data_IF_794438035014
#
_entry.id   IF_794438035014
#
_cell.length_a   1.000
_cell.length_b   1.000
_cell.length_c   1.000
_cell.angle_alpha   90.00
_cell.angle_beta   90.00
_cell.angle_gamma   90.00
#
_symmetry.space_group_name_H-M   'P 1'
#
loop_
_entity.id
_entity.type
_entity.pdbx_description
1 polymer ?
#
# COMPACT_ATOMS: atom_id res chain seq x y z
N UNK A 1 47.17 27.74 -9.48
CA UNK A 1 45.66 27.02 -9.71
C UNK A 1 45.55 26.17 -9.09
N UNK A 2 45.46 25.45 -8.06
CA UNK A 2 44.88 24.45 -7.21
C UNK A 2 43.36 24.31 -7.51
N UNK A 3 43.33 23.24 -8.60
CA UNK A 3 41.92 22.09 -7.93
C UNK A 3 41.96 21.67 -6.70
N UNK A 4 40.67 21.99 -6.14
CA UNK A 4 40.23 21.14 -4.89
C UNK A 4 40.16 19.87 -5.01
N UNK A 5 40.33 18.53 -4.33
CA UNK A 5 39.66 17.27 -5.00
C UNK A 5 38.10 17.07 -4.82
N UNK A 6 37.69 16.95 -5.59
CA UNK A 6 36.35 16.38 -5.15
C UNK A 6 36.38 15.02 -4.62
N UNK A 7 35.92 14.79 -3.52
CA UNK A 7 35.94 14.44 -1.99
C UNK A 7 35.49 12.70 -3.17
N UNK A 8 35.85 11.51 -2.74
CA UNK A 8 35.80 10.66 -3.36
C UNK A 8 34.69 10.10 -3.11
N UNK A 9 33.45 9.73 -3.53
CA UNK A 9 32.46 8.92 -3.46
C UNK A 9 33.18 7.29 -3.66
N UNK A 10 33.22 6.80 -2.02
CA UNK A 10 33.64 5.36 -1.99
C UNK A 10 33.09 4.84 -2.99
N UNK A 11 34.24 3.46 -3.64
CA UNK A 11 33.81 2.82 -5.06
C UNK A 11 32.92 1.72 -4.38
N UNK A 12 31.50 1.88 -4.06
CA UNK A 12 30.41 0.87 -3.97
C UNK A 12 30.66 0.27 -4.97
N UNK A 13 30.98 -1.23 -4.95
CA UNK A 13 30.86 -2.15 -6.36
C UNK A 13 29.50 -2.08 -6.18
N UNK A 14 28.70 -2.03 -7.63
CA UNK A 14 27.68 -2.18 -8.20
C UNK A 14 27.98 -3.55 -9.03
N UNK A 15 27.29 -4.36 -7.61
CA UNK A 15 26.83 -6.03 -8.12
C UNK A 15 25.80 -5.60 -8.95
N UNK A 16 25.38 -6.06 -10.12
CA UNK A 16 24.38 -6.10 -10.71
C UNK A 16 22.91 -6.43 -10.04
N UNK A 17 21.99 -5.64 -9.53
CA UNK A 17 21.00 -5.91 -8.55
C UNK A 17 20.35 -6.05 -7.94
N UNK A 18 21.29 -5.88 -7.05
CA UNK A 18 21.15 -5.41 -5.83
C UNK A 18 21.66 -3.88 -4.72
N UNK A 19 20.06 -3.25 -5.31
CA UNK A 19 19.84 -2.28 -4.21
C UNK A 19 20.06 -2.63 -2.56
N UNK A 20 21.15 -1.86 -1.70
CA UNK A 20 20.54 -1.81 -0.65
C UNK A 20 19.15 -2.05 -0.14
N UNK A 21 18.61 -2.86 1.12
CA UNK A 21 17.50 -2.07 1.63
C UNK A 21 17.28 -1.34 2.08
N UNK A 22 18.18 -0.48 3.15
CA UNK A 22 18.00 0.63 3.44
C UNK A 22 18.90 1.69 2.54
N UNK A 23 17.93 3.17 2.56
CA UNK A 23 18.44 4.05 1.76
C UNK A 23 19.03 5.18 2.77
N UNK A 24 19.83 5.87 2.34
CA UNK A 24 20.51 6.37 3.25
C UNK A 24 19.81 7.91 3.18
N UNK A 25 19.45 7.97 4.79
CA UNK A 25 18.62 9.14 5.08
C UNK A 25 18.33 10.44 4.33
N UNK A 26 19.34 10.92 3.49
CA UNK A 26 19.60 11.69 2.85
C UNK A 26 18.85 11.56 1.42
N UNK A 27 19.10 10.39 1.21
CA UNK A 27 18.26 9.89 -0.35
C UNK A 27 16.72 9.53 0.36
N UNK A 28 16.76 9.01 1.32
CA UNK A 28 15.31 8.84 1.30
C UNK A 28 14.71 10.25 1.46
N UNK A 29 15.22 11.20 2.26
CA UNK A 29 14.42 12.94 2.11
C UNK A 29 14.76 13.11 1.08
N UNK A 30 15.53 13.13 -0.51
CA UNK A 30 15.36 13.72 -1.42
C UNK A 30 14.14 12.66 -2.69
N UNK A 31 14.15 11.27 -2.49
CA UNK A 31 12.80 10.46 -2.82
C UNK A 31 11.74 11.03 -2.19
N UNK A 32 11.54 11.66 -0.78
CA UNK A 32 10.03 11.96 -0.69
C UNK A 32 9.67 13.62 -0.96
N UNK A 33 11.08 14.44 -1.22
CA UNK A 33 10.78 15.91 -1.52
C UNK A 33 10.17 15.89 -2.59
N UNK A 34 10.96 14.70 -3.43
CA UNK A 34 10.31 14.77 -5.12
C UNK A 34 9.40 13.96 -5.33
N UNK A 35 8.95 13.49 -4.61
CA UNK A 35 7.05 12.96 -4.87
C UNK A 35 6.18 13.47 -4.30
N UNK A 36 4.74 12.96 -4.78
CA UNK A 36 3.63 13.77 -4.62
C UNK A 36 3.93 13.71 -2.62
N UNK A 37 3.64 15.00 -2.61
CA UNK A 37 3.09 15.14 -1.36
C UNK A 37 1.77 14.72 -1.05
N UNK A 38 1.60 15.31 0.76
CA UNK A 38 0.03 14.79 1.43
C UNK A 38 -1.04 15.56 1.04
N UNK A 39 -0.42 16.94 0.47
CA UNK A 39 -1.38 18.27 0.81
C UNK A 39 -2.01 18.50 1.97
N UNK A 40 -2.34 19.55 2.02
CA UNK A 40 -3.01 20.15 3.66
C UNK A 40 -3.49 19.35 4.38
N UNK A 41 -4.39 18.76 3.84
CA UNK A 41 -5.77 17.93 4.29
C UNK A 41 -5.08 16.25 5.03
N UNK A 42 -3.95 16.03 3.98
CA UNK A 42 -2.80 14.71 4.30
C UNK A 42 -2.21 15.10 5.56
N UNK A 43 -1.11 16.21 5.06
CA UNK A 43 -0.40 16.46 6.05
C UNK A 43 -1.57 17.03 7.72
N UNK A 44 -2.48 17.74 7.56
CA UNK A 44 -2.90 17.32 8.89
C UNK A 44 -3.32 16.08 9.29
N UNK A 45 -3.65 15.03 8.43
CA UNK A 45 -4.24 13.44 9.01
C UNK A 45 -2.60 13.03 9.45
N UNK A 46 -1.71 13.47 8.85
CA UNK A 46 -0.38 12.99 9.42
C UNK A 46 0.31 13.31 10.97
N UNK A 47 0.03 14.98 11.13
CA UNK A 47 -0.11 15.01 12.54
C UNK A 47 -1.27 14.46 12.79
N UNK A 48 -2.09 14.49 13.29
CA UNK A 48 -3.17 14.10 13.88
C UNK A 48 -2.73 12.74 14.87
N UNK A 49 -2.13 11.74 13.20
CA UNK A 49 -2.00 10.41 13.32
C UNK A 49 -0.74 10.10 14.42
N UNK A 50 0.28 10.89 13.76
CA UNK A 50 1.66 10.76 15.43
C UNK A 50 1.03 11.32 16.46
N UNK A 51 -0.06 12.32 16.73
CA UNK A 51 -0.46 12.58 17.65
C UNK A 51 -0.86 11.26 19.07
N UNK A 52 -1.37 10.38 17.72
CA UNK A 52 -1.64 8.88 18.61
C UNK A 52 -0.82 8.15 19.39
N UNK A 53 0.44 8.34 19.64
CA UNK A 53 1.62 7.60 20.34
C UNK A 53 1.69 6.47 19.46
N UNK A 54 1.58 5.29 20.63
CA UNK A 54 2.08 3.85 19.81
C UNK A 54 1.96 3.29 18.27
N UNK A 55 0.37 3.76 18.61
CA UNK A 55 -0.25 3.51 17.11
C UNK A 55 0.32 3.86 15.82
N UNK A 56 0.63 5.06 15.70
CA UNK A 56 1.38 6.07 15.35
C UNK A 56 2.34 4.74 13.99
N UNK A 57 2.70 3.85 14.41
CA UNK A 57 4.17 3.40 13.99
C UNK A 57 2.96 2.23 12.81
N UNK A 58 1.69 2.25 13.06
CA UNK A 58 0.64 1.96 11.78
C UNK A 58 0.29 3.01 10.88
N UNK A 59 0.99 3.82 10.62
CA UNK A 59 0.80 4.70 9.69
C UNK A 59 1.74 4.54 7.93
N UNK A 60 0.26 4.89 7.38
CA UNK A 60 1.14 4.58 5.82
C UNK A 60 2.29 5.11 5.21
N UNK A 61 3.20 4.61 4.94
CA UNK A 61 4.24 5.57 4.38
C UNK A 61 4.15 5.93 3.30
N UNK A 62 4.96 7.63 3.05
CA UNK A 62 4.68 8.32 2.54
C UNK A 62 4.57 8.20 0.88
N UNK A 63 5.95 6.81 0.57
CA UNK A 63 6.05 6.94 -1.02
C UNK A 63 4.73 5.91 -1.30
N UNK A 64 4.61 5.32 -0.69
CA UNK A 64 3.19 4.15 -0.46
C UNK A 64 1.83 4.96 -1.10
N UNK A 65 1.74 6.59 -0.08
CA UNK A 65 0.59 7.02 -0.62
C UNK A 65 0.90 7.88 -1.80
N UNK A 66 1.95 8.31 -2.08
CA UNK A 66 2.09 8.65 -3.41
C UNK A 66 2.00 7.59 -4.01
N UNK A 67 2.20 6.40 -4.12
CA UNK A 67 2.01 5.40 -5.20
C UNK A 67 0.65 5.22 -5.60
N UNK A 68 -0.03 5.15 -4.62
CA UNK A 68 -1.41 4.55 -3.86
C UNK A 68 -2.38 5.73 -5.12
N UNK A 69 -1.91 6.83 -4.74
CA UNK A 69 -2.56 7.95 -5.76
C UNK A 69 -2.28 7.80 -7.05
N UNK A 70 -1.01 7.70 -7.34
CA UNK A 70 -0.70 7.99 -9.07
C UNK A 70 -0.94 6.63 -9.75
N UNK A 71 -1.28 5.35 -8.99
CA UNK A 71 -1.74 4.09 -9.06
C UNK A 71 -3.42 3.99 -9.75
N UNK A 72 -4.01 5.23 -8.60
CA UNK A 72 -5.18 5.43 -8.97
C UNK A 72 -5.80 6.69 -10.43
N UNK A 73 -4.85 7.00 -10.50
CA UNK A 73 -4.93 7.81 -11.19
C UNK A 73 -4.10 7.17 -12.87
N UNK A 74 -3.31 6.20 -12.92
CA UNK A 74 -2.66 6.08 -14.05
C UNK A 74 -3.90 4.85 -14.43
N UNK A 75 -4.59 4.21 -13.89
CA UNK A 75 -5.56 2.93 -13.75
C UNK A 75 -6.41 3.51 -14.28
N UNK A 76 -7.37 5.02 -14.50
CA UNK A 76 -8.32 5.60 -14.48
C UNK A 76 -9.34 4.78 -13.47
N UNK A 77 -8.73 4.60 -12.04
CA UNK A 77 -9.79 3.83 -11.11
C UNK A 77 -11.30 4.05 -11.09
N UNK A 78 -11.90 3.89 -11.05
CA UNK A 78 -13.29 3.82 -10.58
C UNK A 78 -14.15 3.61 -9.34
N UNK A 79 -13.24 2.38 -8.96
CA UNK A 79 -13.89 1.90 -7.65
C UNK A 79 -12.26 1.28 -6.64
N UNK A 80 -11.60 1.50 -6.11
CA UNK A 80 -11.03 1.05 -5.06
C UNK A 80 -11.63 0.48 -4.22
N UNK A 81 -10.73 -0.51 -3.50
CA UNK A 81 -11.01 -1.02 -2.32
C UNK A 81 -10.04 -0.89 -1.19
N UNK A 82 -9.81 -0.52 -0.32
CA UNK A 82 -9.33 0.14 1.29
C UNK A 82 -9.43 -1.12 2.25
N UNK A 83 -9.11 -1.72 2.48
CA UNK A 83 -8.50 -2.91 3.86
C UNK A 83 -7.41 -2.56 4.90
N UNK A 84 -7.90 -2.27 6.13
CA UNK A 84 -7.53 -1.61 6.89
C UNK A 84 -6.88 -0.28 6.91
N UNK A 85 -7.68 0.07 6.76
CA UNK A 85 -8.01 2.02 6.84
C UNK A 85 -7.37 2.78 7.33
N UNK A 86 -7.07 2.32 9.25
CA UNK A 86 -6.48 2.95 10.28
C UNK A 86 -7.32 4.49 10.04
N UNK A 87 -6.02 5.43 10.29
CA UNK A 87 -6.95 6.86 10.34
C UNK A 87 -6.99 7.37 9.16
N UNK A 88 -6.70 6.56 7.44
CA UNK A 88 -7.45 6.65 6.40
C UNK A 88 -6.68 7.52 5.57
N UNK A 89 -5.35 7.50 5.61
CA UNK A 89 -4.24 7.73 4.60
C UNK A 89 -4.58 6.88 3.23
N UNK A 90 -4.61 5.80 3.31
CA UNK A 90 -4.49 5.04 2.07
C UNK A 90 -5.92 5.62 1.01
N UNK A 91 -6.97 5.46 1.72
CA UNK A 91 -8.40 6.16 1.13
C UNK A 91 -8.12 7.32 0.91
N UNK A 92 -7.68 8.05 1.41
CA UNK A 92 -7.53 9.83 0.90
C UNK A 92 -6.22 9.51 -0.43
N UNK A 93 -5.35 8.66 -0.32
CA UNK A 93 -4.98 8.44 -1.32
C UNK A 93 -5.60 8.30 -2.79
N UNK A 94 -5.95 7.51 -3.03
CA UNK A 94 -6.97 6.30 -3.64
C UNK A 94 -7.66 7.80 -4.09
N UNK A 95 -8.88 8.38 -2.99
CA UNK A 95 -9.76 8.93 -3.83
C UNK A 95 -9.19 10.29 -4.21
N UNK A 96 -7.99 11.00 -3.63
CA UNK A 96 -7.35 12.03 -4.83
C UNK A 96 -6.64 11.67 -6.17
N UNK A 97 -6.12 11.12 -6.04
CA UNK A 97 -5.59 10.12 -7.47
C UNK A 97 -7.21 9.80 -8.27
N UNK A 98 -8.12 9.48 -8.21
CA UNK A 98 -9.47 8.94 -8.67
C UNK A 98 -9.82 10.47 -9.50
N UNK A 99 -10.79 10.41 -10.35
CA UNK A 99 -11.45 11.53 -11.00
C UNK A 99 -12.57 11.60 -9.83
N UNK A 100 -13.44 12.64 -10.46
CA UNK A 100 -14.73 13.02 -9.14
C UNK A 100 -15.73 11.90 -8.92
N UNK A 101 -15.64 10.78 -10.37
CA UNK A 101 -16.40 9.94 -10.06
C UNK A 101 -16.23 8.67 -9.64
N UNK A 102 -14.88 8.80 -9.23
CA UNK A 102 -14.12 7.52 -8.38
C UNK A 102 -14.83 7.30 -6.77
N UNK A 103 -15.04 5.90 -6.33
CA UNK A 103 -15.52 5.34 -5.35
C UNK A 103 -14.74 4.76 -4.64
N UNK A 104 -14.26 5.06 -3.37
CA UNK A 104 -13.56 3.89 -2.25
C UNK A 104 -14.32 3.27 -1.52
N UNK A 105 -14.13 2.04 -1.50
CA UNK A 105 -14.82 1.18 0.06
C UNK A 105 -13.81 1.20 1.06
N UNK A 106 -13.58 1.68 1.78
CA UNK A 106 -13.18 1.43 2.90
C UNK A 106 -13.39 0.42 4.21
N UNK A 107 -12.45 -0.89 4.58
CA UNK A 107 -12.84 -1.06 5.53
C UNK A 107 -11.79 -1.26 6.88
N UNK A 108 -12.74 -1.15 8.00
CA UNK A 108 -11.88 -0.99 9.21
C UNK A 108 -12.47 -1.62 10.57
N UNK A 109 -12.06 -2.12 11.14
CA UNK A 109 -13.18 -2.41 12.89
C UNK A 109 -12.97 -1.30 13.89
N UNK A 110 -12.09 -0.53 13.63
CA UNK A 110 -11.42 0.88 14.87
C UNK A 110 -12.21 1.76 14.52
N UNK A 111 -14.00 2.12 14.92
CA UNK A 111 -14.61 3.06 14.67
C UNK A 111 -14.26 4.15 15.40
N UNK A 112 -13.07 4.25 16.53
CA UNK A 112 -12.03 5.82 16.39
C UNK A 112 -11.47 6.40 15.00
N UNK A 113 -10.97 5.30 14.97
CA UNK A 113 -10.02 5.94 13.89
C UNK A 113 -10.40 6.09 12.74
N UNK A 114 -12.07 5.74 12.62
CA UNK A 114 -12.73 6.28 11.17
C UNK A 114 -13.37 7.57 11.45
N UNK A 115 -13.43 7.64 12.94
CA UNK A 115 -14.10 9.53 12.78
C UNK A 115 -12.99 10.60 12.56
N UNK A 116 -11.93 9.89 12.88
CA UNK A 116 -10.21 10.65 12.66
C UNK A 116 -10.60 11.12 10.73
N UNK A 117 -10.23 9.80 10.18
CA UNK A 117 -10.43 9.38 8.82
C UNK A 117 -11.37 10.39 8.10
N UNK A 118 -12.65 10.55 8.83
CA UNK A 118 -13.82 11.33 7.68
C UNK A 118 -13.35 12.69 8.46
N UNK A 119 -13.07 13.10 9.24
CA UNK A 119 -12.95 14.68 9.64
C UNK A 119 -11.75 15.08 8.19
N UNK A 120 -10.47 14.43 7.90
CA UNK A 120 -9.57 14.73 7.06
C UNK A 120 -10.32 14.54 5.94
N UNK A 121 -10.83 13.66 5.32
CA UNK A 121 -11.67 13.29 3.89
C UNK A 121 -13.00 14.73 3.59
N UNK A 122 -13.75 14.85 4.90
CA UNK A 122 -14.26 15.76 4.71
C UNK A 122 -13.43 17.38 3.87
N UNK A 123 -12.48 17.70 5.20
CA UNK A 123 -11.51 18.75 4.83
C UNK A 123 -10.54 18.61 3.46
N UNK A 124 -10.61 17.59 2.71
CA UNK A 124 -9.85 17.10 1.75
C UNK A 124 -10.86 17.57 0.40
N UNK A 125 -12.71 17.40 0.65
CA UNK A 125 -13.41 17.46 -0.52
C UNK A 125 -13.69 15.89 -1.34
N UNK A 126 -13.18 14.77 -0.08
CA UNK A 126 -13.76 13.58 -1.10
C UNK A 126 -14.37 12.20 0.56
N UNK A 127 -14.88 13.04 1.52
CA UNK A 127 -15.71 12.00 2.11
C UNK A 127 -16.88 11.74 1.56
N UNK A 128 -17.75 12.39 0.53
CA UNK A 128 -18.91 11.79 -0.30
C UNK A 128 -18.71 10.83 -1.02
N UNK A 129 -17.16 10.20 -1.23
CA UNK A 129 -16.48 9.21 -1.95
C UNK A 129 -16.28 8.37 -1.55
N UNK A 130 -15.84 8.00 -0.16
CA UNK A 130 -15.03 6.84 0.68
C UNK A 130 -16.69 6.43 0.94
N UNK A 131 -16.79 5.39 1.09
CA UNK A 131 -17.92 4.35 1.80
C UNK A 131 -17.23 3.63 3.11
N UNK A 132 -17.55 3.75 4.07
CA UNK A 132 -17.05 3.18 5.01
C UNK A 132 -18.22 2.10 5.68
N UNK A 133 -17.26 0.87 5.80
CA UNK A 133 -17.82 -0.57 6.32
C UNK A 133 -17.17 -0.82 7.60
N UNK A 134 -17.91 -0.72 8.48
CA UNK A 134 -17.17 -1.18 9.66
C UNK A 134 -17.36 -2.90 10.56
N UNK A 135 -16.24 -3.34 10.27
CA UNK A 135 -16.07 -4.78 10.87
C UNK A 135 -15.15 -5.67 10.49
N UNK A 136 -14.87 -6.84 10.68
CA UNK A 136 -13.21 -7.49 10.80
C UNK A 136 -13.76 -7.84 9.41
N UNK A 137 -12.44 -8.05 8.65
CA UNK A 137 -11.98 -7.61 7.31
C UNK A 137 -12.50 -8.95 6.07
N UNK A 138 -12.10 -9.96 6.87
CA UNK A 138 -12.68 -11.22 6.31
C UNK A 138 -14.25 -11.70 6.15
N UNK A 139 -14.41 -11.18 7.13
CA UNK A 139 -16.22 -11.35 6.94
C UNK A 139 -16.72 -10.25 6.03
N UNK A 140 -16.61 -8.89 5.93
CA UNK A 140 -16.94 -8.30 4.83
C UNK A 140 -16.17 -8.27 3.85
N UNK A 141 -14.98 -8.93 3.50
CA UNK A 141 -14.87 -9.19 1.96
C UNK A 141 -15.24 -10.43 1.52
N UNK A 142 -15.44 -11.44 2.21
CA UNK A 142 -16.52 -12.40 2.10
C UNK A 142 -17.88 -12.13 1.67
N UNK A 143 -18.75 -11.18 2.01
CA UNK A 143 -19.59 -10.39 1.57
C UNK A 143 -19.63 -9.76 0.27
N UNK A 144 -18.90 -9.16 -0.31
CA UNK A 144 -18.60 -8.67 -0.79
C UNK A 144 -19.40 -9.22 -2.27
N UNK A 145 -20.15 -8.74 -3.51
CA UNK A 145 -20.42 -9.70 -4.36
C UNK A 145 -19.44 -9.57 -5.43
N UNK A 146 -19.31 -10.35 -5.57
CA UNK A 146 -17.78 -10.85 -6.85
C UNK A 146 -18.70 -10.19 -8.35
N UNK A 147 -19.71 -9.94 -8.50
CA UNK A 147 -20.08 -8.76 -9.24
C UNK A 147 -19.62 -7.26 -9.07
N UNK A 148 -19.15 -6.67 -7.77
CA UNK A 148 -18.58 -5.66 -7.02
C UNK A 148 -17.08 -5.79 -7.68
N UNK A 149 -16.87 -5.13 -8.48
CA UNK A 149 -14.98 -4.87 -9.47
C UNK A 149 -14.59 -3.63 -8.86
N UNK A 150 -13.05 -3.63 -8.84
CA UNK A 150 -12.14 -2.66 -8.27
C UNK A 150 -11.16 -2.99 -9.27
N UNK A 151 -10.59 -1.30 -9.49
CA UNK A 151 -9.45 -1.35 -10.33
C UNK A 151 -8.25 -1.48 -9.87
N UNK A 152 -8.64 -0.82 -8.02
CA UNK A 152 -7.05 -0.65 -7.30
C UNK A 152 -7.71 -1.36 -5.54
N UNK A 153 -6.98 -2.37 -5.20
CA UNK A 153 -7.28 -2.66 -4.22
C UNK A 153 -6.23 -2.40 -2.93
N UNK A 154 -5.89 -2.06 -2.05
CA UNK A 154 -4.27 -2.13 -1.38
C UNK A 154 -5.06 -2.75 0.50
N UNK A 155 -4.50 -3.36 0.53
CA UNK A 155 -4.68 -4.36 1.91
C UNK A 155 -3.30 -4.13 3.01
N UNK A 156 -3.49 -3.82 3.84
CA UNK A 156 -2.70 -3.83 5.20
C UNK A 156 -3.37 -4.65 6.23
N UNK A 157 -3.77 -5.62 6.82
CA UNK A 157 -4.33 -6.50 7.62
C UNK A 157 -3.45 -7.07 8.28
N UNK A 158 -4.06 -8.40 9.28
CA UNK A 158 -3.40 -9.17 9.84
C UNK A 158 -2.20 -10.30 8.84
N UNK A 159 -1.56 -10.65 9.34
CA UNK A 159 -0.16 -11.01 8.34
C UNK A 159 -0.34 -12.51 8.04
N UNK A 160 -0.97 -13.46 9.78
CA UNK A 160 -1.25 -14.61 9.47
C UNK A 160 -2.47 -14.93 7.93
N UNK A 161 -3.43 -14.14 7.91
CA UNK A 161 -4.39 -14.30 6.92
C UNK A 161 -4.33 -14.07 6.06
N UNK A 162 -3.19 -13.55 5.22
CA UNK A 162 -2.95 -12.53 3.99
C UNK A 162 -2.73 -13.17 2.88
N UNK A 163 -2.83 -14.57 2.72
CA UNK A 163 -3.22 -15.06 1.42
C UNK A 163 -4.70 -15.37 1.30
N UNK A 164 -5.72 -15.66 2.69
CA UNK A 164 -6.60 -15.63 2.03
C UNK A 164 -7.60 -14.23 1.59
N UNK A 165 -6.66 -13.26 2.26
CA UNK A 165 -7.22 -11.70 1.81
C UNK A 165 -7.15 -11.41 0.22
N UNK A 166 -5.68 -11.85 0.00
CA UNK A 166 -5.10 -11.53 -1.42
C UNK A 166 -5.88 -12.60 -2.36
N UNK A 167 -6.44 -13.69 -2.40
CA UNK A 167 -7.13 -14.71 -3.02
C UNK A 167 -8.59 -14.05 -3.03
N UNK A 168 -8.92 -14.05 -2.03
CA UNK A 168 -10.22 -13.07 -1.89
C UNK A 168 -10.77 -11.93 -2.88
N UNK A 169 -9.52 -11.00 -2.72
CA UNK A 169 -9.44 -9.98 -3.47
C UNK A 169 -8.94 -9.97 -5.21
N UNK A 170 -8.53 -11.10 -5.45
CA UNK A 170 -8.25 -11.38 -6.56
C UNK A 170 -9.62 -11.49 -7.68
N UNK A 171 -10.79 -12.31 -6.76
CA UNK A 171 -11.93 -12.40 -7.66
C UNK A 171 -12.01 -11.23 -7.58
N UNK A 172 -12.10 -10.11 -6.93
CA UNK A 172 -13.20 -9.00 -7.08
C UNK A 172 -12.64 -8.04 -8.01
N UNK A 173 -11.05 -8.31 -8.40
CA UNK A 173 -10.59 -7.39 -9.23
C UNK A 173 -11.56 -7.27 -10.90
N UNK A 174 -11.27 -5.94 -11.15
CA UNK A 174 -11.22 -5.78 -12.93
C UNK A 174 -10.38 -6.27 -13.07
N UNK A 175 -10.84 -6.54 -14.60
CA UNK A 175 -9.34 -7.11 -15.58
C UNK A 175 -8.28 -6.71 -15.65
N UNK A 176 -8.28 -5.33 -15.56
CA UNK A 176 -6.69 -4.50 -15.15
C UNK A 176 -6.90 -4.32 -14.01
N UNK A 177 -7.32 -4.44 -12.93
CA UNK A 177 -7.11 -4.12 -11.65
C UNK A 177 -5.55 -4.75 -11.07
N UNK A 178 -5.46 -4.14 -10.11
CA UNK A 178 -4.25 -4.29 -9.48
C UNK A 178 -4.40 -4.30 -7.53
N UNK A 179 -3.59 -5.58 -7.10
CA UNK A 179 -4.22 -5.37 -5.76
C UNK A 179 -2.41 -4.72 -5.23
N UNK A 180 -2.31 -4.08 -4.39
CA UNK A 180 -1.36 -3.37 -3.73
C UNK A 180 -1.46 -4.18 -2.02
N UNK A 181 -0.02 -4.87 -1.49
CA UNK A 181 -0.17 -5.37 -0.66
C UNK A 181 0.36 -5.02 0.69
N UNK A 182 0.38 -4.32 1.48
CA UNK A 182 1.67 -3.47 2.17
C UNK A 182 2.61 -5.08 3.00
N UNK A 183 3.80 -4.47 3.76
CA UNK A 183 4.28 -5.09 4.49
C UNK A 183 5.05 -6.60 4.35
N UNK A 184 5.38 -6.81 2.89
CA UNK A 184 5.67 -8.19 2.67
C UNK A 184 7.27 -8.25 2.49
N UNK A 185 7.98 -7.70 3.72
CA UNK A 185 9.35 -8.01 3.25
C UNK A 185 9.68 -7.85 5.40
N UNK A 186 8.38 -7.65 6.05
CA UNK A 186 8.29 -7.80 6.93
C UNK A 186 9.60 -7.52 7.82
N UNK A 187 10.22 -6.87 7.92
CA UNK A 187 11.66 -6.03 8.90
C UNK A 187 12.71 -6.51 8.78
N UNK A 188 12.50 -7.56 6.91
CA UNK A 188 13.41 -8.77 6.37
C UNK A 188 13.26 -9.74 7.39
N UNK A 189 12.48 -10.07 8.41
CA UNK A 189 11.88 -11.50 8.70
C UNK A 189 11.81 -12.47 7.91
N UNK A 190 11.16 -12.26 6.83
CA UNK A 190 11.17 -13.03 5.79
C UNK A 190 12.35 -14.31 5.70
N UNK A 191 13.16 -13.40 5.95
CA UNK A 191 14.71 -14.29 5.54
C UNK A 191 15.28 -14.77 6.52
N UNK A 192 14.79 -14.44 8.07
CA UNK A 192 15.16 -15.13 9.37
C UNK A 192 14.48 -16.37 9.38
N UNK A 193 15.19 -17.12 8.76
CA UNK A 193 14.70 -19.12 9.48
C UNK A 193 14.36 -19.08 10.72
N UNK A 194 14.99 -18.54 11.82
CA UNK A 194 14.27 -18.99 13.12
C UNK A 194 13.25 -18.41 13.93
N UNK A 195 12.50 -17.55 12.89
CA UNK A 195 11.19 -17.00 13.01
C UNK A 195 10.35 -17.93 12.23
N UNK A 196 9.33 -18.00 13.50
CA UNK A 196 8.37 -19.38 13.26
C UNK A 196 6.83 -18.57 13.50
N UNK A 197 7.06 -17.09 13.98
CA UNK A 197 5.38 -16.99 14.41
C UNK A 197 4.29 -16.92 12.92
N UNK A 198 3.10 -16.26 13.35
CA UNK A 198 2.48 -16.80 12.28
C UNK A 198 2.17 -15.74 11.43
N UNK A 199 2.54 -13.98 11.56
CA UNK A 199 2.48 -13.13 11.16
C UNK A 199 3.79 -13.31 9.84
N UNK A 200 4.71 -13.92 10.14
CA UNK A 200 6.04 -13.75 9.45
C UNK A 200 5.85 -15.00 8.40
N UNK A 201 5.40 -15.85 9.09
CA UNK A 201 5.11 -17.34 8.01
C UNK A 201 3.77 -16.71 6.59
N UNK A 202 2.76 -16.26 7.56
CA UNK A 202 1.97 -15.60 6.31
C UNK A 202 2.56 -14.94 5.42
N UNK A 203 3.18 -13.84 5.84
CA UNK A 203 4.00 -13.07 4.81
C UNK A 203 4.80 -13.95 3.26
N UNK A 204 5.26 -14.87 3.92
CA UNK A 204 6.28 -15.99 3.33
C UNK A 204 5.37 -16.75 2.18
N UNK A 205 4.24 -17.58 2.89
CA UNK A 205 3.22 -18.04 2.27
C UNK A 205 2.85 -17.14 1.05
N UNK A 206 2.03 -16.23 1.20
CA UNK A 206 1.66 -15.13 0.18
C UNK A 206 3.06 -15.43 -0.83
N UNK A 207 4.13 -14.58 -0.47
CA UNK A 207 4.65 -14.39 -1.02
C UNK A 207 5.24 -15.21 -2.41
N UNK A 208 5.92 -16.50 -1.86
CA UNK A 208 5.71 -18.14 -2.40
C UNK A 208 4.84 -18.17 -3.20
N UNK A 209 3.46 -18.01 -2.66
CA UNK A 209 2.10 -18.39 -3.83
C UNK A 209 2.11 -17.87 -5.01
N UNK A 210 2.09 -16.07 -4.63
CA UNK A 210 1.88 -15.39 -6.15
C UNK A 210 3.04 -15.67 -6.68
N UNK A 211 4.27 -16.00 -6.36
CA UNK A 211 5.70 -15.83 -7.11
C UNK A 211 5.65 -16.93 -7.69
N UNK A 212 4.95 -17.98 -7.22
CA UNK A 212 4.92 -19.32 -8.28
C UNK A 212 3.83 -19.52 -8.90
N UNK A 213 2.56 -18.82 -8.61
CA UNK A 213 1.38 -18.76 -9.92
C UNK A 213 1.55 -18.41 -11.21
N UNK A 214 1.39 -19.25 -12.19
CA UNK A 214 1.68 -18.41 -13.80
C UNK A 214 0.97 -17.28 -14.14
N UNK A 215 -0.76 -17.60 -13.70
CA UNK A 215 -1.71 -16.82 -14.36
C UNK A 215 -1.60 -14.91 -13.12
N UNK A 216 -0.55 -14.79 -12.95
CA UNK A 216 -0.41 -13.69 -11.95
C UNK A 216 1.38 -13.29 -12.40
N UNK A 217 0.96 -11.43 -12.55
CA UNK A 217 2.19 -10.96 -12.63
C UNK A 217 2.30 -9.66 -10.97
N UNK A 218 3.79 -10.13 -11.01
CA UNK A 218 3.96 -9.91 -9.52
C UNK A 218 5.14 -8.99 -9.57
N UNK A 219 5.01 -7.33 -8.52
CA UNK A 219 6.06 -6.87 -8.57
C UNK A 219 6.61 -6.62 -6.91
N UNK A 220 7.22 -6.86 -6.22
CA UNK A 220 7.90 -6.75 -4.67
C UNK A 220 8.55 -5.41 -4.64
N UNK A 221 8.31 -4.15 -3.93
CA UNK A 221 9.14 -3.21 -4.20
C UNK A 221 9.87 -3.02 -2.82
N UNK A 222 10.53 -2.17 -2.47
CA UNK A 222 10.85 -2.03 -1.92
C UNK A 222 10.71 -0.15 -0.90
N UNK A 223 9.32 -0.54 -1.10
CA UNK A 223 8.35 1.04 -0.55
C UNK A 223 8.04 0.72 1.46
N UNK A 224 8.19 1.56 2.06
CA UNK A 224 8.07 0.90 3.38
C UNK A 224 8.59 -0.01 3.63
N UNK A 225 7.86 -0.68 4.68
CA UNK A 225 8.28 -2.08 4.76
C UNK A 225 8.17 -3.11 3.92
N UNK A 226 8.08 -2.79 2.70
CA UNK A 226 7.64 -3.86 1.25
C UNK A 226 6.68 -3.73 1.11
N UNK A 227 5.97 -3.37 -0.61
CA UNK A 227 4.84 -3.13 -0.93
C UNK A 227 4.92 -4.13 -2.47
N UNK A 228 4.11 -5.22 -2.81
CA UNK A 228 3.63 -5.85 -3.24
C UNK A 228 2.49 -5.22 -4.29
N UNK A 229 2.92 -5.26 -5.94
CA UNK A 229 1.62 -4.90 -6.30
C UNK A 229 1.34 -6.41 -7.24
N UNK A 230 0.38 -6.83 -7.25
CA UNK A 230 0.12 -7.89 -8.12
C UNK A 230 -1.64 -7.38 -9.13
N UNK A 231 -1.59 -8.21 -10.46
CA UNK A 231 -2.30 -8.47 -11.53
C UNK A 231 -2.59 -9.38 -11.81
N UNK A 232 -3.57 -10.06 -12.73
CA UNK A 232 -3.78 -10.91 -13.40
C UNK A 232 -2.97 -10.84 -14.70
N UNK A 233 -2.39 -11.49 -15.37
CA UNK A 233 -1.65 -11.28 -16.83
C UNK A 233 -2.63 -11.32 -17.51
N UNK A 234 -2.27 -10.43 -18.99
CA UNK A 234 -3.27 -10.40 -20.09
C UNK A 234 -3.24 -12.01 -20.59
N UNK A 235 -4.27 -12.45 -20.72
CA UNK A 235 -4.82 -13.70 -21.52
C UNK A 235 -4.22 -13.01 -22.93
N UNK A 236 -2.98 -13.90 -23.79
CA UNK A 236 -3.20 -13.69 -25.29
C UNK A 236 -4.28 -14.37 -26.22
N UNK A 237 -4.99 -13.22 -26.25
CA UNK A 237 -6.38 -13.15 -26.94
C UNK A 237 -5.34 -13.86 -28.21
N UNK A 238 -5.42 -15.02 -28.55
CA UNK A 238 -4.62 -15.85 -29.99
C UNK A 238 -6.09 -15.40 -31.04
#
# INVERSE_FOLDING_TARGET
>A
MDEAPVGGLGKQSWTLGRMAFQLEPEVEDYILSHSAGYGPSGSALVAETAALGDPAVMMLAKEAYALLRFLAGALNCKRALDVGTFTGLSALAMAEGMGPQGRVVSIDRHAPWMEIARRHWRSAGVDDRIEVRLGEAVDLLRDLPIAEKFDLVFLDVDKAGLTCYVERTLQLLSPTGVVAVDNTIWHGWVLDASRADADTQGVRDLNDRIAADPDLEVALLPIGDGLTLIRRRATETT
#
